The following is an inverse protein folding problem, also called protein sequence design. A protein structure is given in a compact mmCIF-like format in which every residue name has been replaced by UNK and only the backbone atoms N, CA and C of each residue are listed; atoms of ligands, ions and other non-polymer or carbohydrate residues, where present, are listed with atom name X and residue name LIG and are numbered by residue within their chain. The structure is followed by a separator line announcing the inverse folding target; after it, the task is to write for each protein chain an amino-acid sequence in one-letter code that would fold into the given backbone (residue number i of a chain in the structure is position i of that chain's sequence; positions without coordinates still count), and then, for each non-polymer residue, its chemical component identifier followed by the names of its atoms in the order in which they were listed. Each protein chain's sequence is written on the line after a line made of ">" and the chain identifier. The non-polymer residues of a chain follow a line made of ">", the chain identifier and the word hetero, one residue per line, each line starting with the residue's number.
data_IF_834669347155
#
_entry.id   IF_834669347155
#
_cell.length_a   1.000
_cell.length_b   1.000
_cell.length_c   1.000
_cell.angle_alpha   90.00
_cell.angle_beta   90.00
_cell.angle_gamma   90.00
#
_symmetry.space_group_name_H-M   'P 1'
#
loop_
_entity.id
_entity.type
_entity.pdbx_description
1 polymer ?
#
# COMPACT_ATOMS: atom_id res chain seq x y z
N UNK A 1 -1.24 -9.39 -9.62
CA UNK A 1 -0.09 -9.24 -8.42
C UNK A 1 0.60 -11.21 -8.43
N UNK A 2 1.79 -10.74 -7.82
CA UNK A 2 2.35 -11.52 -7.41
C UNK A 2 3.01 -11.32 -5.89
N UNK A 3 3.54 -12.25 -5.21
CA UNK A 3 4.16 -12.11 -3.69
C UNK A 3 4.98 -11.08 -4.22
N UNK A 4 5.52 -10.51 -2.67
CA UNK A 4 6.31 -9.60 -2.29
C UNK A 4 8.21 -10.28 -2.47
N UNK A 5 8.45 -9.45 -3.67
CA UNK A 5 10.47 -10.43 -3.66
C UNK A 5 10.62 -8.71 -3.17
N UNK A 6 11.11 -9.04 -1.61
CA UNK A 6 12.07 -7.70 -1.34
C UNK A 6 12.71 -7.14 -1.80
N UNK A 7 13.88 -7.51 -2.55
CA UNK A 7 14.94 -6.55 -3.00
C UNK A 7 14.43 -6.30 -3.60
N UNK A 8 13.32 -6.69 -5.08
CA UNK A 8 12.41 -5.67 -6.48
C UNK A 8 11.70 -4.86 -5.61
N UNK A 9 10.52 -5.03 -4.93
CA UNK A 9 9.56 -3.67 -3.93
C UNK A 9 10.69 -3.14 -3.50
N UNK A 10 11.76 -2.95 -3.03
CA UNK A 10 12.29 -2.49 -2.31
C UNK A 10 13.07 -1.00 -3.20
N UNK A 11 13.46 -1.41 -4.58
CA UNK A 11 13.98 -0.96 -5.50
C UNK A 11 13.04 -0.44 -6.08
N UNK A 12 11.92 -0.87 -6.28
CA UNK A 12 10.32 -0.35 -6.79
C UNK A 12 10.06 1.56 -5.79
N UNK A 13 9.96 1.13 -4.49
CA UNK A 13 9.93 1.90 -3.91
C UNK A 13 10.68 3.08 -3.76
N UNK A 14 12.06 2.91 -3.79
CA UNK A 14 13.34 3.54 -3.68
C UNK A 14 13.48 4.37 -5.65
N UNK A 15 12.75 3.89 -6.34
CA UNK A 15 12.50 4.47 -7.40
C UNK A 15 11.67 5.66 -7.66
N UNK A 16 10.78 6.25 -6.55
CA UNK A 16 10.30 7.37 -6.28
C UNK A 16 10.25 8.30 -5.48
N UNK A 17 11.66 7.96 -4.92
CA UNK A 17 12.84 8.59 -4.00
C UNK A 17 11.99 10.20 -4.49
N UNK A 18 12.09 11.44 -3.53
CA UNK A 18 12.55 12.48 -4.17
C UNK A 18 12.36 13.55 -5.52
N UNK A 19 11.25 12.55 -6.07
CA UNK A 19 9.90 13.15 -7.18
C UNK A 19 8.72 13.09 -6.42
N UNK A 20 7.65 14.34 -7.18
CA UNK A 20 6.30 13.96 -6.82
C UNK A 20 5.68 13.05 -7.25
N UNK A 21 4.93 12.20 -6.53
CA UNK A 21 4.21 10.86 -6.75
C UNK A 21 2.39 11.48 -6.42
N UNK A 22 1.67 10.38 -6.70
CA UNK A 22 0.09 10.21 -6.28
C UNK A 22 0.12 9.21 -5.57
N UNK A 23 -0.74 8.87 -4.49
CA UNK A 23 -0.73 7.95 -3.02
C UNK A 23 -2.20 7.22 -3.89
N UNK A 24 -2.40 5.95 -3.71
CA UNK A 24 -3.72 5.66 -3.24
C UNK A 24 -3.63 4.97 -1.95
N UNK A 25 -4.17 4.83 -0.77
CA UNK A 25 -3.91 4.33 0.02
C UNK A 25 -5.35 3.74 1.36
N UNK A 26 -5.88 2.69 1.17
CA UNK A 26 -7.00 1.72 1.26
C UNK A 26 -6.71 0.77 2.14
N UNK A 27 -7.44 0.67 3.39
CA UNK A 27 -6.87 0.06 4.35
C UNK A 27 -9.05 -0.61 4.87
N UNK A 28 -9.28 -1.62 4.36
CA UNK A 28 -10.32 -1.97 4.65
C UNK A 28 -10.56 -3.59 6.20
N UNK A 29 -11.38 -3.13 7.10
CA UNK A 29 -11.84 -4.11 8.14
C UNK A 29 -11.96 -5.45 7.75
N UNK A 30 -12.17 -5.36 6.18
CA UNK A 30 -13.19 -6.17 5.73
C UNK A 30 -14.67 -6.16 5.41
N UNK A 31 -15.05 -6.03 3.93
CA UNK A 31 -17.04 -5.45 4.34
C UNK A 31 -17.57 -7.42 5.14
N UNK A 32 -16.51 -8.44 4.83
CA UNK A 32 -16.72 -9.02 5.40
C UNK A 32 -16.98 -9.55 7.32
N UNK A 33 -16.68 -8.89 8.20
CA UNK A 33 -16.51 -9.06 9.45
C UNK A 33 -17.98 -9.00 10.05
N UNK A 34 -19.13 -8.30 8.82
CA UNK A 34 -20.39 -8.10 8.99
C UNK A 34 -21.32 -9.40 8.94
N UNK A 35 -20.34 -10.32 8.48
CA UNK A 35 -21.02 -12.03 7.70
C UNK A 35 -20.92 -12.75 9.48
N UNK A 36 -20.24 -12.64 10.13
CA UNK A 36 -20.03 -12.94 11.52
C UNK A 36 -20.33 -12.59 12.86
N UNK A 37 -20.34 -11.28 12.90
CA UNK A 37 -20.90 -10.61 13.96
C UNK A 37 -21.72 -8.84 13.45
N UNK A 38 -22.96 -8.71 13.46
CA UNK A 38 -23.33 -7.05 13.79
C UNK A 38 -22.88 -5.99 14.18
N UNK A 39 -21.73 -5.93 14.93
CA UNK A 39 -20.95 -5.28 16.15
C UNK A 39 -19.76 -4.81 15.17
N UNK A 40 -19.72 -5.39 14.09
CA UNK A 40 -18.27 -5.05 13.52
C UNK A 40 -17.87 -3.45 13.17
N UNK A 41 -17.22 -2.68 13.96
CA UNK A 41 -16.76 -1.14 13.36
C UNK A 41 -15.98 -1.37 11.88
N UNK A 42 -16.72 -1.15 11.03
CA UNK A 42 -15.94 -0.97 9.53
C UNK A 42 -14.79 0.63 10.00
N UNK A 43 -13.73 0.79 10.89
CA UNK A 43 -12.70 1.27 10.61
C UNK A 43 -12.05 1.05 9.40
N UNK A 44 -12.26 1.85 8.56
CA UNK A 44 -11.55 1.93 7.07
C UNK A 44 -10.73 2.85 6.88
N UNK A 45 -10.27 3.22 5.40
CA UNK A 45 -9.50 4.76 5.39
C UNK A 45 -9.57 4.60 3.72
N UNK A 46 -9.51 5.38 3.42
CA UNK A 46 -9.37 5.36 1.63
C UNK A 46 -9.14 6.76 1.38
N UNK A 47 -8.01 7.10 0.35
CA UNK A 47 -7.05 8.16 0.39
C UNK A 47 -6.85 7.68 -1.21
N UNK A 48 -7.07 9.07 -1.99
CA UNK A 48 -6.64 8.58 -3.46
C UNK A 48 -6.38 9.80 -4.00
N UNK A 49 -5.32 9.90 -4.97
CA UNK A 49 -4.73 11.24 -5.53
C UNK A 49 -3.99 11.70 -4.48
N UNK A 50 -3.42 11.54 -3.85
CA UNK A 50 -2.93 12.86 -2.64
C UNK A 50 -1.49 12.45 -3.28
N UNK A 51 -1.08 13.87 -3.68
CA UNK A 51 0.03 14.55 -3.51
C UNK A 51 1.16 14.52 -2.94
N UNK A 52 2.17 13.89 -3.17
CA UNK A 52 3.23 14.01 -1.96
C UNK A 52 4.62 13.76 -2.67
N UNK A 53 6.05 14.60 -1.95
CA UNK A 53 7.10 14.01 -2.16
C UNK A 53 7.77 13.50 -0.79
N UNK A 54 8.71 12.10 -0.87
CA UNK A 54 8.79 11.35 0.20
C UNK A 54 10.79 11.15 0.16
N UNK A 55 11.69 11.85 0.76
CA UNK A 55 12.78 11.38 0.76
C UNK A 55 13.62 10.02 1.25
N UNK A 56 12.45 9.34 2.38
CA UNK A 56 12.82 7.70 2.65
C UNK A 56 11.58 7.05 2.17
N UNK A 57 12.14 5.53 1.54
CA UNK A 57 11.23 4.70 1.56
C UNK A 57 11.54 3.36 2.08
N UNK A 58 10.74 2.46 2.82
CA UNK A 58 11.85 1.30 3.31
C UNK A 58 10.24 -0.04 3.29
N UNK A 59 10.82 -1.20 3.09
CA UNK A 59 9.86 -2.21 3.33
C UNK A 59 10.57 -2.96 4.59
N UNK A 60 9.91 -3.19 5.19
CA UNK A 60 10.09 -4.42 6.46
C UNK A 60 8.89 -5.16 6.54
N UNK A 61 9.58 -6.55 7.54
CA UNK A 61 8.89 -7.55 7.42
C UNK A 61 9.21 -9.02 6.79
N UNK A 62 8.27 -9.72 6.46
CA UNK A 62 8.75 -10.76 5.58
C UNK A 62 8.41 -12.30 6.44
N UNK A 63 8.68 -13.25 5.52
CA UNK A 63 9.39 -14.77 6.19
C UNK A 63 7.88 -14.60 6.65
N UNK A 64 7.36 -15.06 7.52
CA UNK A 64 5.99 -15.93 8.72
C UNK A 64 5.14 -14.49 8.73
N UNK A 65 5.36 -12.94 8.15
CA UNK A 65 4.50 -12.09 8.64
C UNK A 65 4.09 -11.15 7.06
N UNK A 66 3.16 -10.34 7.03
CA UNK A 66 2.84 -9.18 6.17
C UNK A 66 3.99 -8.25 6.00
N UNK A 67 4.87 -7.82 4.96
CA UNK A 67 5.34 -6.95 4.51
C UNK A 67 4.48 -5.32 5.65
N UNK A 68 5.47 -4.48 5.31
CA UNK A 68 4.92 -3.26 5.59
C UNK A 68 5.80 -2.19 5.26
N UNK A 69 5.38 -1.09 4.73
CA UNK A 69 5.75 0.05 3.62
C UNK A 69 5.54 1.20 4.84
N UNK A 70 7.14 1.63 5.17
CA UNK A 70 7.13 3.63 5.92
C UNK A 70 7.56 4.09 4.09
N UNK A 71 7.32 5.57 4.22
CA UNK A 71 7.49 6.57 3.38
C UNK A 71 7.55 8.30 4.32
N UNK A 72 8.59 8.46 4.05
CA UNK A 72 8.88 9.68 4.83
C UNK A 72 9.14 11.24 4.63
N UNK A 73 8.26 11.24 4.26
CA UNK A 73 7.89 12.40 3.31
C UNK A 73 8.43 14.17 4.13
N UNK A 74 8.71 14.78 2.74
CA UNK A 74 9.66 15.95 3.21
C UNK A 74 9.49 16.80 4.18
N UNK A 75 8.10 16.88 4.00
CA UNK A 75 7.36 18.13 5.05
C UNK A 75 6.94 17.54 6.62
N UNK A 76 7.76 16.84 7.52
CA UNK A 76 7.96 16.40 8.58
C UNK A 76 6.46 15.40 8.64
N UNK A 77 5.75 14.29 7.55
CA UNK A 77 5.02 13.78 7.45
C UNK A 77 5.72 12.06 7.33
N UNK A 78 4.52 11.13 7.54
CA UNK A 78 4.80 9.74 7.11
C UNK A 78 3.65 8.94 6.56
N UNK A 79 3.72 8.50 5.33
CA UNK A 79 3.02 7.09 5.33
C UNK A 79 3.21 6.00 5.81
N UNK A 80 2.58 5.13 6.66
CA UNK A 80 3.01 3.66 7.01
C UNK A 80 1.79 2.87 6.53
N UNK A 81 1.75 2.18 5.84
CA UNK A 81 0.97 0.89 5.54
C UNK A 81 2.01 -0.84 5.84
N UNK A 82 0.38 -1.59 6.39
CA UNK A 82 0.77 -2.99 7.04
C UNK A 82 0.02 -3.59 6.61
N UNK A 83 0.75 -5.01 6.18
CA UNK A 83 -0.24 -6.21 6.08
C UNK A 83 -0.09 -6.86 4.88
N UNK A 84 0.73 -5.94 3.88
CA UNK A 84 1.18 -6.15 2.40
C UNK A 84 1.83 -7.44 2.23
N UNK A 85 1.23 -8.09 1.03
CA UNK A 85 1.79 -9.51 0.83
C UNK A 85 1.97 -9.98 -0.87
N UNK A 86 1.40 -9.03 -1.63
CA UNK A 86 1.53 -8.61 -2.73
C UNK A 86 1.91 -7.52 -3.93
N UNK A 87 2.55 -7.76 -4.80
CA UNK A 87 2.48 -6.45 -5.76
C UNK A 87 2.61 -6.54 -7.04
N UNK A 88 2.44 -5.72 -7.42
CA UNK A 88 3.08 -5.91 -9.40
C UNK A 88 3.21 -4.06 -9.74
N UNK A 89 3.62 -3.87 -10.67
CA UNK A 89 3.81 -2.70 -12.07
C UNK A 89 2.62 -2.92 -13.01
N UNK A 90 1.59 -1.93 -13.13
CA UNK A 90 0.67 -2.49 -13.95
C UNK A 90 0.85 -1.82 -15.38
N UNK A 91 -0.27 -1.66 -16.50
CA UNK A 91 0.27 -1.69 -17.61
C UNK A 91 0.26 -0.19 -17.77
N UNK A 92 -0.25 0.84 -16.84
CA UNK A 92 0.01 1.71 -16.96
C UNK A 92 1.40 2.80 -16.16
N UNK A 93 2.46 1.56 -16.14
CA UNK A 93 3.62 2.31 -15.04
C UNK A 93 2.84 2.16 -13.33
N UNK A 94 2.02 2.18 -12.84
CA UNK A 94 1.45 1.96 -11.71
C UNK A 94 1.92 0.76 -10.72
N UNK A 95 2.84 1.33 -9.50
CA UNK A 95 2.95 0.14 -8.87
C UNK A 95 2.28 0.04 -7.21
N UNK A 96 1.59 -0.85 -7.33
CA UNK A 96 0.73 -1.20 -7.02
C UNK A 96 1.02 -2.61 -5.61
N UNK A 97 0.77 -2.11 -4.61
CA UNK A 97 1.04 -3.49 -3.41
C UNK A 97 -0.44 -3.56 -2.67
N UNK A 98 -0.20 -4.56 -2.72
CA UNK A 98 -1.73 -5.62 -2.11
C UNK A 98 -1.16 -6.33 -0.60
N UNK A 99 -2.24 -6.35 0.60
CA UNK A 99 -2.62 -7.18 1.34
C UNK A 99 -3.68 -7.63 1.01
N UNK A 100 -3.19 -9.17 1.32
CA UNK A 100 -4.84 -9.86 1.58
C UNK A 100 -4.64 -10.86 2.73
N UNK A 101 -5.99 -11.29 3.58
CA UNK A 101 -5.98 -11.70 5.00
C UNK A 101 -6.33 -13.15 4.38
N UNK A 102 -6.20 -14.58 5.48
CA UNK A 102 -6.35 -15.50 5.24
C UNK A 102 -7.56 -15.81 4.28
N UNK A 103 -8.41 -15.04 4.03
CA UNK A 103 -9.36 -15.52 3.14
C UNK A 103 -9.31 -15.27 1.33
N UNK A 104 -8.19 -14.38 1.37
CA UNK A 104 -7.67 -14.14 -0.10
C UNK A 104 -8.90 -12.58 -0.24
N UNK A 105 -9.29 -11.78 0.59
CA UNK A 105 -10.18 -10.60 0.36
C UNK A 105 -8.67 -9.28 0.74
N UNK A 106 -9.26 -8.54 0.37
CA UNK A 106 -7.97 -7.24 0.44
C UNK A 106 -8.14 -6.65 1.57
N UNK A 107 -7.09 -6.24 2.58
CA UNK A 107 -7.23 -6.04 3.22
C UNK A 107 -6.42 -4.75 3.75
N UNK A 108 -5.33 -4.02 3.08
CA UNK A 108 -4.58 -3.14 2.64
C UNK A 108 -4.60 -2.92 0.97
N UNK A 109 -3.65 -1.54 0.56
CA UNK A 109 -2.87 -1.52 -0.54
C UNK A 109 -2.56 0.24 -0.45
N UNK A 110 -1.29 -0.05 -0.67
CA UNK A 110 -0.61 1.11 -1.11
C UNK A 110 0.09 0.94 -2.17
N UNK A 111 -0.60 2.69 -3.55
CA UNK A 111 -0.31 2.42 -4.80
C UNK A 111 0.07 3.73 -4.70
N UNK A 112 1.64 3.67 -5.99
CA UNK A 112 2.06 4.89 -6.09
C UNK A 112 2.07 4.92 -7.49
N UNK A 113 2.06 6.42 -7.87
CA UNK A 113 2.47 6.57 -9.26
C UNK A 113 2.60 7.97 -9.70
N UNK A 114 3.51 8.28 -11.06
CA UNK A 114 3.78 9.64 -11.45
C UNK A 114 2.96 10.61 -12.08
N UNK A 115 1.47 9.94 -11.68
CA UNK A 115 0.35 10.46 -12.81
C UNK A 115 -0.30 10.01 -12.09
N UNK A 116 -1.97 10.71 -11.38
CA UNK A 116 -2.96 10.87 -11.30
C UNK A 116 -3.50 9.15 -11.28
N UNK A 117 -3.94 8.87 -10.84
CA UNK A 117 -4.86 7.54 -10.90
C UNK A 117 -6.52 7.96 -11.83
N UNK A 118 -6.59 6.98 -12.46
CA UNK A 118 -8.12 7.36 -13.63
C UNK A 118 -9.55 6.73 -12.54
N UNK A 119 -10.30 7.46 -12.92
CA UNK A 119 -11.76 6.99 -12.16
C UNK A 119 -12.05 5.88 -12.92
#
# INVERSE_FOLDING_TARGET
>A
MEPIEYEKVQALLESYVDQPVYLHVETTNGAYANHFDQRVFNAGTFLRNIKVVFEHAKLKGGGKDPFRVGLKLQDNGWVYVQGLTHYEVNENNEFLLAGFNYEGQLAATLEISTVPFQI
#
